data_IF_808191406681
#
_entry.id   IF_808191406681
#
_cell.length_a   1.000
_cell.length_b   1.000
_cell.length_c   1.000
_cell.angle_alpha   90.00
_cell.angle_beta   90.00
_cell.angle_gamma   90.00
#
_symmetry.space_group_name_H-M   'P 1'
#
loop_
_entity.id
_entity.type
_entity.pdbx_description
1 polymer ?
#
# COMPACT_ATOMS: atom_id res chain seq x y z
N UNK A 1 87.84 27.32 12.40
CA UNK A 1 86.40 26.24 12.96
C UNK A 1 85.48 26.80 12.52
N UNK A 2 85.10 26.26 11.31
CA UNK A 2 83.67 26.60 10.95
C UNK A 2 82.97 25.16 10.67
N UNK A 3 81.85 25.24 12.28
CA UNK A 3 80.81 24.37 11.88
C UNK A 3 79.36 24.70 11.04
N UNK A 4 79.98 24.15 10.17
CA UNK A 4 78.71 23.77 9.38
C UNK A 4 77.46 22.56 9.72
N UNK A 5 76.80 23.42 10.27
CA UNK A 5 75.26 22.63 10.58
C UNK A 5 74.43 22.40 9.44
N UNK A 6 74.32 21.19 9.33
CA UNK A 6 73.48 20.31 8.31
C UNK A 6 72.25 20.57 8.96
N UNK A 7 71.32 21.24 9.04
CA UNK A 7 69.89 20.70 9.17
C UNK A 7 69.29 20.06 8.18
N UNK A 8 69.33 18.80 8.79
CA UNK A 8 68.36 17.66 7.62
C UNK A 8 66.98 17.81 8.14
N UNK A 9 66.38 18.12 7.28
CA UNK A 9 64.61 18.67 7.49
C UNK A 9 63.85 17.78 6.40
N UNK A 10 63.87 16.08 7.09
CA UNK A 10 63.35 15.54 6.44
C UNK A 10 62.01 16.02 6.69
N UNK A 11 61.15 16.41 5.53
CA UNK A 11 60.24 16.82 5.31
C UNK A 11 59.19 15.31 5.90
N UNK A 12 57.90 15.24 6.71
CA UNK A 12 57.18 14.04 7.62
C UNK A 12 56.80 12.79 5.86
N UNK A 13 56.92 12.18 6.18
CA UNK A 13 56.71 11.29 4.98
C UNK A 13 54.57 11.39 5.20
N UNK A 14 54.38 11.87 4.62
CA UNK A 14 52.96 11.87 4.49
C UNK A 14 52.18 9.69 4.74
N UNK A 15 51.29 9.53 5.53
CA UNK A 15 50.68 8.42 5.57
C UNK A 15 50.33 7.97 4.32
N UNK A 16 50.54 6.80 3.73
CA UNK A 16 50.10 5.98 2.61
C UNK A 16 48.86 5.67 3.10
N UNK A 17 47.79 5.42 1.98
CA UNK A 17 45.96 5.42 1.99
C UNK A 17 45.68 4.29 2.07
N UNK A 18 45.02 3.30 2.97
CA UNK A 18 45.22 2.45 3.17
C UNK A 18 43.24 2.10 3.10
N UNK A 19 42.44 2.85 3.18
CA UNK A 19 41.37 2.47 2.65
C UNK A 19 40.52 4.04 2.72
N UNK A 20 39.43 3.98 1.66
CA UNK A 20 38.24 5.30 2.09
C UNK A 20 37.20 4.55 2.06
N UNK A 21 36.39 5.01 2.74
CA UNK A 21 35.00 4.74 3.06
C UNK A 21 33.90 5.91 2.43
N UNK A 22 32.57 5.58 2.67
CA UNK A 22 31.73 6.79 2.08
C UNK A 22 30.51 6.71 3.09
N UNK A 23 29.69 7.40 4.06
CA UNK A 23 28.80 7.23 4.36
C UNK A 23 27.55 8.32 3.59
N UNK A 24 26.46 7.84 3.56
CA UNK A 24 26.08 6.76 3.91
C UNK A 24 26.54 5.57 2.95
N UNK A 25 26.40 4.59 2.93
CA UNK A 25 26.76 3.29 2.20
C UNK A 25 25.45 3.20 1.19
N UNK A 26 24.12 3.67 1.50
CA UNK A 26 22.88 3.07 0.85
C UNK A 26 21.96 4.40 1.36
N UNK A 27 21.36 4.77 0.35
CA UNK A 27 19.93 5.97 0.29
C UNK A 27 19.16 5.71 -0.21
N UNK A 28 17.95 5.94 0.39
CA UNK A 28 16.58 5.68 -0.28
C UNK A 28 16.28 7.33 -0.48
N UNK A 29 15.44 7.72 -1.46
CA UNK A 29 15.29 9.32 -1.91
C UNK A 29 14.34 9.24 -2.60
N UNK A 30 13.72 10.75 -2.55
CA UNK A 30 12.58 10.92 -3.35
C UNK A 30 13.29 11.57 -4.44
N UNK A 31 12.35 11.78 -6.04
CA UNK A 31 13.00 12.52 -6.92
C UNK A 31 12.74 13.87 -6.43
N UNK A 32 14.28 14.59 -7.04
CA UNK A 32 14.60 15.92 -6.78
C UNK A 32 15.27 16.49 -5.74
N UNK A 33 15.54 14.90 -4.81
CA UNK A 33 16.34 15.24 -3.35
C UNK A 33 17.35 15.21 -3.84
N UNK A 34 18.32 15.55 -2.56
CA UNK A 34 20.02 16.03 -2.62
C UNK A 34 20.29 15.27 -1.21
N UNK A 35 21.80 14.55 -1.29
CA UNK A 35 22.37 14.25 -0.59
C UNK A 35 23.69 14.45 -0.46
N UNK A 36 24.47 14.39 0.45
CA UNK A 36 25.99 14.98 0.09
C UNK A 36 26.66 14.07 0.93
N UNK A 37 27.61 12.85 0.43
CA UNK A 37 28.38 12.32 0.62
C UNK A 37 29.54 12.10 1.44
N UNK A 38 29.79 12.11 2.57
CA UNK A 38 31.04 12.14 3.44
C UNK A 38 32.25 11.00 3.41
N UNK A 39 33.32 11.72 3.02
CA UNK A 39 34.75 10.26 2.15
C UNK A 39 35.53 10.75 3.48
N UNK A 40 35.57 9.71 4.34
CA UNK A 40 37.00 9.54 4.99
C UNK A 40 38.14 8.15 4.42
N UNK A 41 39.27 8.47 4.95
CA UNK A 41 40.71 8.23 4.40
C UNK A 41 40.78 7.96 5.51
N UNK A 42 41.99 6.57 5.63
CA UNK A 42 42.41 5.94 6.88
C UNK A 42 43.53 5.92 6.27
N UNK A 43 44.76 5.95 7.09
CA UNK A 43 44.80 6.87 8.53
C UNK A 43 44.54 8.24 8.30
N UNK A 44 43.47 8.65 9.30
CA UNK A 44 42.84 10.20 9.18
C UNK A 44 44.04 11.00 8.78
N UNK A 45 45.29 11.18 9.08
CA UNK A 45 46.16 12.16 8.22
C UNK A 45 46.84 11.30 6.70
N UNK A 46 46.16 10.43 6.36
CA UNK A 46 46.42 10.01 4.95
C UNK A 46 45.74 11.18 4.10
N UNK A 47 46.47 11.38 2.62
CA UNK A 47 45.85 12.64 1.67
C UNK A 47 45.91 11.72 0.42
N UNK A 48 44.78 11.99 -0.12
CA UNK A 48 44.40 11.78 -1.79
C UNK A 48 44.78 12.88 -2.35
N UNK A 49 45.30 12.64 -3.99
CA UNK A 49 45.72 13.96 -4.36
C UNK A 49 44.15 14.26 -5.25
N UNK A 50 43.50 13.38 -5.30
CA UNK A 50 42.35 13.74 -5.99
C UNK A 50 41.03 12.88 -5.15
N UNK A 51 40.18 12.94 -5.18
CA UNK A 51 38.92 11.88 -4.78
C UNK A 51 37.81 12.19 -6.18
N UNK A 52 37.24 11.50 -6.87
CA UNK A 52 36.34 11.22 -7.83
C UNK A 52 35.41 10.65 -7.54
N UNK A 53 34.03 11.24 -8.36
CA UNK A 53 32.91 10.43 -7.67
C UNK A 53 32.20 10.15 -9.10
N UNK A 54 31.64 8.98 -9.21
CA UNK A 54 31.12 8.45 -10.61
C UNK A 54 29.80 8.04 -9.98
N UNK A 55 28.62 8.36 -11.06
CA UNK A 55 27.41 7.42 -10.86
C UNK A 55 27.45 6.59 -12.17
N UNK A 56 27.04 5.12 -11.94
CA UNK A 56 26.90 3.96 -12.53
C UNK A 56 25.93 3.91 -13.92
N UNK A 57 24.92 5.24 -13.16
CA UNK A 57 23.51 5.16 -13.90
C UNK A 57 23.24 6.85 -14.01
N UNK A 58 23.88 8.04 -14.13
CA UNK A 58 23.44 9.57 -13.86
C UNK A 58 21.45 9.87 -14.44
N UNK A 59 20.72 8.53 -15.47
CA UNK A 59 19.82 9.11 -15.70
C UNK A 59 18.66 8.52 -14.07
N UNK A 60 19.33 7.46 -13.66
CA UNK A 60 18.69 7.56 -11.85
C UNK A 60 19.23 8.57 -10.90
N UNK A 61 20.45 9.07 -10.42
CA UNK A 61 21.12 10.02 -9.62
C UNK A 61 22.38 10.45 -10.47
N UNK A 62 22.17 11.67 -10.19
CA UNK A 62 23.76 12.17 -10.43
C UNK A 62 24.64 12.34 -9.45
N UNK A 63 25.97 12.26 -9.69
CA UNK A 63 27.11 13.58 -8.32
C UNK A 63 27.62 14.09 -9.09
N UNK A 64 28.04 15.24 -8.14
CA UNK A 64 28.91 15.89 -8.86
C UNK A 64 30.62 15.76 -8.13
N UNK A 65 31.42 16.93 -8.22
CA UNK A 65 32.59 17.11 -7.92
C UNK A 65 32.97 16.95 -6.35
N UNK A 66 31.98 17.27 -5.91
CA UNK A 66 31.94 17.79 -4.42
C UNK A 66 31.46 16.71 -3.84
N UNK A 67 31.22 15.85 -4.07
CA UNK A 67 30.19 14.43 -4.08
C UNK A 67 28.73 14.78 -3.28
N UNK A 68 27.77 15.51 -3.82
CA UNK A 68 26.67 15.75 -4.06
C UNK A 68 25.94 15.12 -4.92
N UNK A 69 24.86 14.32 -4.17
CA UNK A 69 24.45 13.09 -5.17
C UNK A 69 23.32 14.06 -5.40
N UNK A 70 22.43 14.12 -6.70
CA UNK A 70 20.71 14.62 -7.00
C UNK A 70 20.34 13.26 -7.31
N UNK A 71 19.06 12.91 -6.86
CA UNK A 71 17.83 12.08 -7.56
C UNK A 71 17.36 12.43 -8.51
N UNK A 72 17.36 11.56 -9.99
CA UNK A 72 16.69 12.77 -11.10
C UNK A 72 15.58 11.62 -11.81
N UNK A 73 15.46 10.46 -11.52
CA UNK A 73 14.17 9.62 -11.85
C UNK A 73 14.16 8.17 -10.91
N UNK A 74 12.96 7.36 -10.59
CA UNK A 74 13.16 6.20 -10.29
C UNK A 74 14.24 5.10 -10.33
N UNK A 75 14.38 4.42 -9.80
CA UNK A 75 15.55 3.46 -10.19
C UNK A 75 16.47 3.30 -9.02
N UNK A 76 17.49 1.96 -9.29
CA UNK A 76 19.18 2.21 -8.25
C UNK A 76 19.86 2.38 -9.19
N UNK A 77 20.79 2.85 -8.46
CA UNK A 77 22.05 3.28 -9.11
C UNK A 77 23.69 3.05 -8.39
N UNK A 78 24.36 2.94 -8.13
CA UNK A 78 25.62 3.09 -7.34
C UNK A 78 26.25 4.46 -7.83
N UNK A 79 26.73 4.84 -6.89
CA UNK A 79 27.89 6.10 -6.62
C UNK A 79 29.29 5.35 -6.24
N UNK A 80 29.62 5.45 -6.63
CA UNK A 80 31.48 5.22 -6.35
C UNK A 80 32.17 6.41 -6.01
N UNK A 81 32.85 6.20 -5.00
CA UNK A 81 33.86 7.32 -4.59
C UNK A 81 35.58 6.52 -4.76
N UNK A 82 36.21 7.09 -5.64
CA UNK A 82 37.48 6.82 -5.71
C UNK A 82 38.53 7.67 -5.47
N UNK A 83 39.58 7.46 -4.67
CA UNK A 83 40.86 7.84 -3.88
C UNK A 83 42.27 7.09 -4.17
N UNK A 84 42.88 7.77 -4.63
CA UNK A 84 44.32 7.05 -4.59
C UNK A 84 44.15 5.85 -5.56
N UNK A 85 43.34 5.19 -5.92
CA UNK A 85 42.81 3.98 -6.77
C UNK A 85 42.12 2.61 -5.77
N UNK A 86 42.02 3.22 -4.69
CA UNK A 86 41.06 2.86 -3.46
C UNK A 86 39.47 3.31 -3.97
N UNK A 87 38.19 2.09 -3.55
CA UNK A 87 36.74 2.60 -3.80
C UNK A 87 36.04 2.23 -2.40
N UNK A 88 35.34 3.20 -2.55
CA UNK A 88 33.68 3.17 -1.59
C UNK A 88 32.83 2.94 -2.53
N UNK A 89 31.74 2.43 -2.29
CA UNK A 89 30.50 2.59 -3.03
C UNK A 89 29.10 3.08 -2.15
N UNK A 90 28.40 4.08 -2.62
CA UNK A 90 26.50 3.86 -1.73
C UNK A 90 25.90 3.63 -2.92
N UNK A 91 25.13 2.77 -2.57
CA UNK A 91 24.11 2.35 -3.70
C UNK A 91 22.41 3.39 -3.44
N UNK A 92 21.91 4.04 -4.40
CA UNK A 92 20.68 5.39 -4.02
C UNK A 92 20.16 4.58 -4.76
N UNK A 93 18.43 4.46 -4.06
CA UNK A 93 17.68 4.09 -4.07
C UNK A 93 16.53 5.19 -4.58
N UNK A 94 16.20 5.69 -5.63
CA UNK A 94 15.14 7.00 -6.19
C UNK A 94 13.92 6.43 -6.19
N UNK A 95 13.23 6.77 -5.81
CA UNK A 95 11.02 6.38 -5.78
C UNK A 95 10.54 8.09 -6.76
N UNK A 96 9.41 7.04 -7.20
CA UNK A 96 9.20 8.17 -7.91
C UNK A 96 7.98 9.09 -7.67
N UNK A 97 8.04 9.19 -5.98
CA UNK A 97 6.81 10.09 -5.15
C UNK A 97 7.35 11.04 -4.91
N UNK A 98 6.78 11.80 -3.89
CA UNK A 98 7.04 12.92 -3.35
C UNK A 98 6.51 13.14 -2.02
N UNK A 99 6.70 11.98 -1.68
CA UNK A 99 6.32 11.57 -0.27
C UNK A 99 7.01 10.29 0.19
N UNK A 100 7.71 9.81 1.14
CA UNK A 100 7.47 8.73 2.17
C UNK A 100 6.51 7.77 2.59
N UNK A 101 6.29 6.30 2.87
CA UNK A 101 5.42 5.77 3.46
C UNK A 101 4.45 6.62 4.76
N UNK A 102 5.98 7.02 5.62
CA UNK A 102 5.80 7.66 7.05
C UNK A 102 5.26 8.86 7.13
N UNK A 103 5.59 9.81 5.92
CA UNK A 103 3.98 10.86 5.69
C UNK A 103 2.88 11.08 5.47
N UNK A 104 2.50 9.68 4.89
CA UNK A 104 0.94 9.51 4.50
C UNK A 104 -0.05 9.93 4.94
N UNK A 105 -1.09 10.54 3.65
CA UNK A 105 -2.21 11.31 4.07
C UNK A 105 -3.26 10.48 3.48
N UNK A 106 -4.67 10.82 3.90
CA UNK A 106 -5.35 10.80 3.51
C UNK A 106 -5.97 10.95 2.02
N UNK A 107 -6.20 10.07 0.34
CA UNK A 107 -6.36 10.73 -0.42
C UNK A 107 -4.96 10.92 -1.09
N UNK A 108 -3.76 10.32 -0.72
CA UNK A 108 -2.62 10.33 -1.57
C UNK A 108 -2.28 9.12 -2.70
N UNK A 109 -1.67 9.04 -3.50
CA UNK A 109 -1.67 7.75 -4.92
C UNK A 109 0.01 7.15 -4.01
N UNK A 110 -1.06 6.11 -4.12
CA UNK A 110 0.12 5.08 -3.92
C UNK A 110 0.47 4.40 -4.86
N UNK A 111 2.01 4.37 -5.45
CA UNK A 111 2.96 3.88 -6.37
C UNK A 111 3.27 2.70 -5.73
N UNK A 112 3.68 2.15 -7.44
CA UNK A 112 3.66 0.72 -7.22
C UNK A 112 5.20 0.27 -7.14
N UNK A 113 6.12 1.59 -7.01
CA UNK A 113 7.78 1.70 -5.75
C UNK A 113 7.52 1.92 -4.38
N UNK A 114 6.21 1.88 -4.10
CA UNK A 114 6.17 1.93 -2.46
C UNK A 114 5.92 3.45 -2.27
N UNK A 115 6.27 4.62 -3.18
CA UNK A 115 6.19 6.24 -2.67
C UNK A 115 4.55 6.59 -3.02
N UNK A 116 4.83 7.40 -1.90
CA UNK A 116 3.37 8.31 -2.43
C UNK A 116 3.31 9.76 -3.05
N UNK A 117 2.63 9.91 -4.57
CA UNK A 117 2.34 11.59 -4.59
C UNK A 117 0.87 12.36 -3.64
N UNK A 118 1.79 12.96 -3.06
CA UNK A 118 0.69 13.91 -2.34
C UNK A 118 -0.93 14.38 -2.75
N UNK A 119 -2.12 14.18 -2.43
CA UNK A 119 -3.26 14.39 -2.88
C UNK A 119 -3.61 15.61 -3.58
N UNK A 120 -2.83 17.01 -3.63
CA UNK A 120 -3.13 17.92 -3.95
C UNK A 120 -1.91 18.16 -5.31
N UNK A 121 -1.22 16.89 -5.69
CA UNK A 121 -0.26 16.68 -6.72
C UNK A 121 -1.29 16.68 -7.78
N UNK A 122 -1.12 17.73 -9.01
CA UNK A 122 -1.50 17.76 -10.47
C UNK A 122 -2.00 16.56 -11.21
N UNK A 123 -3.21 16.25 -11.48
CA UNK A 123 -3.53 15.55 -12.77
C UNK A 123 -2.36 15.01 -13.64
N UNK A 124 -1.73 16.19 -14.55
CA UNK A 124 -0.80 15.85 -15.47
C UNK A 124 0.56 14.92 -15.01
N UNK A 125 0.96 14.87 -13.14
CA UNK A 125 1.68 14.82 -12.78
C UNK A 125 1.19 13.54 -12.77
N UNK A 126 -0.29 13.32 -11.62
CA UNK A 126 -0.74 11.52 -11.44
C UNK A 126 -1.16 10.77 -12.59
N UNK A 127 -1.45 11.45 -13.12
CA UNK A 127 -1.92 10.64 -14.53
C UNK A 127 -0.64 9.68 -15.66
N UNK A 128 0.80 10.04 -14.90
CA UNK A 128 1.58 9.85 -15.87
C UNK A 128 2.54 8.86 -14.87
N UNK A 129 2.24 9.07 -13.36
CA UNK A 129 2.91 8.26 -12.40
C UNK A 129 2.34 6.31 -12.60
N UNK A 130 3.33 5.41 -11.35
CA UNK A 130 2.38 3.81 -11.54
C UNK A 130 1.67 3.82 -10.45
N UNK A 131 0.81 4.64 -10.83
CA UNK A 131 -0.34 4.75 -9.25
C UNK A 131 -1.16 3.33 -9.64
N UNK A 132 -1.17 2.65 -8.11
CA UNK A 132 -1.94 1.23 -7.92
C UNK A 132 -3.16 1.31 -6.76
N UNK A 133 -3.22 2.40 -6.02
CA UNK A 133 -4.19 2.76 -5.49
C UNK A 133 -4.17 3.67 -4.62
N UNK A 134 -4.82 4.39 -3.56
CA UNK A 134 -5.51 5.70 -3.17
C UNK A 134 -5.44 5.11 -1.33
N UNK A 135 -4.73 5.99 -0.37
CA UNK A 135 -4.36 6.08 0.75
C UNK A 135 -5.60 6.17 1.48
N UNK A 136 -6.23 5.37 2.29
CA UNK A 136 -7.43 5.50 2.62
C UNK A 136 -7.89 5.51 4.15
N UNK A 137 -6.80 5.08 4.76
CA UNK A 137 -7.05 5.25 5.94
C UNK A 137 -4.94 5.17 6.54
N UNK A 138 -4.60 5.66 7.57
CA UNK A 138 -3.37 6.25 8.37
C UNK A 138 -3.26 5.59 9.80
N UNK A 139 -4.41 5.32 10.25
CA UNK A 139 -5.04 4.58 11.30
C UNK A 139 -4.46 3.31 11.74
N UNK A 140 -3.67 3.26 12.04
CA UNK A 140 -2.63 2.17 12.68
C UNK A 140 -3.41 1.40 13.83
N UNK A 141 -3.79 2.39 13.95
CA UNK A 141 -4.38 1.43 15.32
C UNK A 141 -5.96 0.66 15.56
N UNK A 142 -6.25 0.83 14.00
CA UNK A 142 -7.63 -0.13 13.51
C UNK A 142 -6.79 -0.84 13.18
N UNK A 143 -5.83 -1.59 12.40
CA UNK A 143 -4.74 -2.36 11.46
C UNK A 143 -4.51 -3.48 13.33
N UNK A 144 -5.59 -4.86 12.47
CA UNK A 144 -5.43 -6.49 13.51
C UNK A 144 -3.92 -6.66 13.14
N UNK A 145 -3.57 -7.79 14.26
CA UNK A 145 -2.86 -8.19 14.46
C UNK A 145 -2.21 -9.18 12.90
N UNK A 146 -3.20 -9.83 12.04
CA UNK A 146 -2.75 -10.10 10.99
C UNK A 146 -1.73 -9.69 9.72
N UNK A 147 -2.26 -8.39 9.78
CA UNK A 147 -1.60 -7.13 9.00
C UNK A 147 -0.01 -6.85 9.48
N UNK A 148 -0.48 -6.60 10.65
CA UNK A 148 0.87 -6.43 11.80
C UNK A 148 1.96 -6.72 11.80
N UNK A 149 1.64 -8.19 11.37
CA UNK A 149 2.85 -9.43 11.55
C UNK A 149 3.26 -9.68 10.06
N UNK A 150 2.53 -9.58 9.12
CA UNK A 150 3.15 -9.30 7.87
C UNK A 150 3.74 -8.84 7.56
N UNK A 151 3.90 -7.25 7.76
CA UNK A 151 4.55 -6.09 8.19
C UNK A 151 5.95 -6.22 8.65
N UNK A 152 5.71 -6.23 10.00
CA UNK A 152 6.89 -7.03 10.94
C UNK A 152 7.61 -8.17 10.22
N UNK A 153 6.91 -9.61 9.81
CA UNK A 153 8.07 -10.18 9.38
C UNK A 153 8.83 -9.72 7.80
N UNK A 154 8.10 -8.65 7.26
CA UNK A 154 9.20 -7.89 5.93
C UNK A 154 9.96 -6.46 6.70
N UNK A 155 10.09 -6.45 8.24
CA UNK A 155 11.07 -5.38 8.77
C UNK A 155 10.57 -3.43 8.40
N UNK A 156 8.41 -3.68 7.93
CA UNK A 156 8.08 -2.51 7.29
C UNK A 156 7.18 -2.15 8.62
N UNK A 157 7.51 -0.64 9.21
CA UNK A 157 6.72 -0.43 10.50
C UNK A 157 5.15 -0.12 9.70
N UNK A 158 3.98 -0.55 10.53
CA UNK A 158 2.86 -0.13 9.76
C UNK A 158 2.52 1.67 9.87
N UNK A 159 2.33 1.84 8.54
CA UNK A 159 1.76 2.91 8.12
C UNK A 159 0.30 3.73 7.91
N UNK A 160 -0.05 2.71 7.39
CA UNK A 160 -1.95 2.86 6.76
C UNK A 160 -2.20 1.74 5.93
N UNK A 161 -3.69 1.73 5.07
CA UNK A 161 -4.16 1.30 3.68
C UNK A 161 -4.28 1.68 2.80
N UNK A 162 -4.30 0.89 1.91
CA UNK A 162 -4.22 1.78 0.45
C UNK A 162 -5.52 0.46 -0.48
N UNK A 163 -6.63 1.54 -0.63
CA UNK A 163 -7.82 1.19 -1.30
C UNK A 163 -7.30 0.90 -3.23
N UNK A 164 -7.23 -0.42 -3.90
CA UNK A 164 -7.23 -0.50 -5.10
C UNK A 164 -7.90 0.25 -6.03
N UNK A 165 -6.80 1.02 -7.28
CA UNK A 165 -7.64 1.69 -8.04
C UNK A 165 -8.42 1.04 -9.62
N UNK A 166 -7.59 -0.17 -9.27
CA UNK A 166 -9.20 -0.94 -9.90
C UNK A 166 -10.05 -1.66 -9.64
N UNK A 167 -10.85 -2.03 -9.83
CA UNK A 167 -12.17 -3.47 -9.53
C UNK A 167 -11.44 -4.06 -10.17
N UNK A 168 -11.99 -5.45 -9.41
CA UNK A 168 -11.03 -6.93 -9.22
C UNK A 168 -12.27 -7.47 -10.93
N UNK A 169 -11.05 -8.06 -11.72
CA UNK A 169 -11.72 -8.19 -13.09
C UNK A 169 -12.03 -6.61 -13.98
N UNK A 170 -12.63 -7.05 -15.44
CA UNK A 170 -13.27 -6.27 -16.03
C UNK A 170 -14.38 -5.08 -15.40
N UNK A 171 -14.80 -4.11 -15.73
CA UNK A 171 -15.68 -3.69 -15.14
C UNK A 171 -17.43 -4.01 -14.68
N UNK A 172 -17.70 -5.29 -15.99
CA UNK A 172 -18.97 -5.90 -15.65
C UNK A 172 -18.61 -7.25 -14.58
N UNK A 173 -17.05 -7.58 -14.31
CA UNK A 173 -16.89 -8.79 -13.47
C UNK A 173 -17.79 -8.90 -11.97
N UNK A 174 -18.55 -9.77 -11.67
CA UNK A 174 -18.90 -10.08 -10.46
C UNK A 174 -18.82 -11.08 -9.65
N UNK A 175 -19.25 -11.91 -9.06
CA UNK A 175 -18.97 -13.17 -8.28
C UNK A 175 -19.53 -13.41 -7.37
N UNK A 176 -20.03 -14.75 -7.46
CA UNK A 176 -20.45 -14.99 -6.08
C UNK A 176 -19.46 -15.47 -5.17
N UNK A 177 -19.75 -14.98 -4.00
CA UNK A 177 -19.19 -15.47 -2.52
C UNK A 177 -18.59 -16.88 -2.18
N UNK A 178 -19.39 -17.32 -2.17
CA UNK A 178 -19.61 -19.34 -2.15
C UNK A 178 -20.77 -19.71 -3.25
N UNK A 179 -20.46 -21.19 -3.47
CA UNK A 179 -21.59 -21.99 -4.78
C UNK A 179 -20.42 -23.05 -4.52
N UNK A 180 -20.95 -24.15 -4.36
CA UNK A 180 -21.11 -25.63 -4.67
C UNK A 180 -22.34 -26.31 -5.71
N UNK A 181 -21.77 -25.75 -7.07
CA UNK A 181 -22.73 -26.76 -7.78
C UNK A 181 -22.99 -27.86 -8.01
N UNK A 182 -22.20 -28.61 -7.35
CA UNK A 182 -22.17 -30.29 -7.37
C UNK A 182 -23.43 -30.90 -6.17
N UNK A 183 -23.77 -29.51 -5.36
CA UNK A 183 -24.40 -30.03 -4.39
C UNK A 183 -25.80 -29.16 -4.37
N UNK A 184 -25.59 -28.20 -5.35
CA UNK A 184 -26.67 -26.82 -5.22
C UNK A 184 -26.73 -25.83 -4.01
N UNK A 185 -25.65 -25.86 -3.18
CA UNK A 185 -25.72 -25.39 -1.64
C UNK A 185 -24.47 -23.99 -1.77
N UNK A 186 -24.98 -23.13 -1.41
CA UNK A 186 -24.49 -21.80 -0.85
C UNK A 186 -24.20 -21.71 0.74
N UNK A 187 -24.44 -22.88 1.86
CA UNK A 187 -24.42 -22.81 2.84
C UNK A 187 -22.81 -23.53 2.97
N UNK A 188 -22.39 -22.85 3.83
CA UNK A 188 -20.85 -22.95 4.28
C UNK A 188 -20.24 -22.04 5.56
N UNK A 189 -20.09 -22.93 6.47
CA UNK A 189 -20.25 -22.10 7.98
C UNK A 189 -18.64 -22.16 7.99
N UNK A 190 -17.87 -20.57 7.66
CA UNK A 190 -16.34 -20.63 7.81
C UNK A 190 -16.42 -20.33 9.50
N UNK A 191 -17.10 -20.21 10.29
CA UNK A 191 -16.75 -20.59 11.41
C UNK A 191 -15.91 -22.03 12.20
N UNK A 192 -15.91 -22.33 11.27
CA UNK A 192 -14.93 -23.75 10.87
C UNK A 192 -13.39 -23.45 10.65
N UNK A 193 -13.29 -22.36 10.28
CA UNK A 193 -11.87 -21.88 9.68
C UNK A 193 -11.63 -20.89 10.80
N UNK A 194 -12.44 -20.11 11.42
CA UNK A 194 -12.14 -19.06 12.31
C UNK A 194 -12.78 -17.70 11.86
N UNK A 195 -13.51 -17.56 10.18
CA UNK A 195 -14.20 -16.53 10.31
C UNK A 195 -15.25 -16.15 11.52
N UNK A 196 -15.82 -15.36 11.89
CA UNK A 196 -16.78 -15.00 12.98
C UNK A 196 -17.73 -14.41 11.98
N UNK A 197 -19.37 -14.46 12.77
CA UNK A 197 -20.21 -14.10 12.34
C UNK A 197 -20.66 -12.59 12.20
N UNK A 198 -20.55 -11.99 11.26
CA UNK A 198 -20.76 -10.07 11.83
C UNK A 198 -21.74 -9.69 11.93
N UNK A 199 -22.64 -10.80 12.83
CA UNK A 199 -24.57 -10.28 12.63
C UNK A 199 -24.64 -10.97 13.69
N UNK A 200 -25.86 -10.20 14.32
CA UNK A 200 -26.68 -10.71 15.66
C UNK A 200 -28.02 -10.48 15.16
N UNK A 201 -28.75 -11.76 15.05
CA UNK A 201 -30.33 -11.82 14.96
C UNK A 201 -30.99 -10.67 15.85
N UNK A 202 -31.89 -10.07 15.31
CA UNK A 202 -32.91 -9.13 15.65
C UNK A 202 -32.20 -7.73 16.26
N UNK A 203 -30.79 -7.82 16.11
CA UNK A 203 -29.95 -6.89 16.85
C UNK A 203 -29.57 -6.10 15.79
N UNK A 204 -30.13 -4.74 15.56
CA UNK A 204 -28.99 -3.94 14.62
C UNK A 204 -27.99 -3.30 14.95
N UNK A 205 -28.18 -2.71 16.12
CA UNK A 205 -26.88 -2.25 17.07
C UNK A 205 -25.65 -2.98 17.29
N UNK A 206 -25.93 -4.41 17.76
CA UNK A 206 -24.81 -5.09 18.20
C UNK A 206 -24.79 -5.89 16.76
N UNK A 207 -25.20 -6.06 16.24
CA UNK A 207 -24.71 -6.72 14.36
C UNK A 207 -23.76 -5.45 14.21
N UNK A 208 -24.49 -3.98 13.71
CA UNK A 208 -23.64 -2.63 13.24
C UNK A 208 -22.01 -2.86 14.17
N UNK A 209 -22.13 -2.96 15.51
CA UNK A 209 -20.93 -2.69 16.65
C UNK A 209 -19.82 -3.81 15.66
N UNK A 210 -20.52 -5.48 15.55
CA UNK A 210 -19.64 -6.29 15.27
C UNK A 210 -19.14 -5.85 13.49
N UNK A 211 -19.85 -5.27 12.65
CA UNK A 211 -19.03 -4.74 11.84
C UNK A 211 -18.44 -3.57 11.51
N UNK A 212 -18.79 -2.77 12.59
CA UNK A 212 -17.85 -1.49 12.85
C UNK A 212 -16.00 -2.03 13.11
N UNK A 213 -16.32 -2.89 13.80
CA UNK A 213 -15.26 -3.27 14.50
C UNK A 213 -14.45 -4.52 13.80
N UNK A 214 -15.16 -5.17 12.52
CA UNK A 214 -14.52 -6.43 11.65
C UNK A 214 -13.62 -5.66 10.43
N UNK A 215 -12.33 -5.57 10.66
CA UNK A 215 -11.45 -5.13 10.02
C UNK A 215 -10.45 -5.85 10.22
N UNK A 216 -10.46 -7.41 9.98
CA UNK A 216 -10.07 -8.86 9.61
C UNK A 216 -9.78 -9.37 7.92
N UNK A 217 -10.08 -8.05 7.15
CA UNK A 217 -10.15 -8.41 6.10
C UNK A 217 -8.89 -9.16 5.12
N UNK A 218 -8.24 -8.93 5.66
CA UNK A 218 -5.99 -9.61 5.53
C UNK A 218 -6.63 -11.34 6.29
N UNK A 219 -6.54 -11.36 7.39
CA UNK A 219 -7.00 -12.51 8.13
C UNK A 219 -8.17 -13.67 7.01
N UNK A 220 -9.28 -13.13 6.97
CA UNK A 220 -10.42 -13.92 6.42
C UNK A 220 -9.92 -14.23 5.00
N UNK A 221 -9.55 -13.30 3.90
CA UNK A 221 -8.92 -14.18 3.13
C UNK A 221 -7.59 -14.74 2.50
N UNK A 222 -6.90 -15.07 3.61
CA UNK A 222 -5.90 -15.71 3.62
C UNK A 222 -6.25 -17.16 4.33
N UNK A 223 -7.40 -16.96 5.02
CA UNK A 223 -7.97 -18.00 5.79
C UNK A 223 -8.65 -19.21 4.72
N UNK A 224 -9.24 -18.74 3.85
CA UNK A 224 -10.03 -18.52 2.59
C UNK A 224 -9.43 -19.78 1.93
N UNK A 225 -8.11 -19.00 1.58
CA UNK A 225 -6.79 -19.52 0.72
C UNK A 225 -6.51 -20.57 1.13
N UNK A 226 -6.01 -20.71 2.33
CA UNK A 226 -5.12 -21.94 2.70
C UNK A 226 -5.87 -23.03 3.67
N UNK A 227 -7.26 -22.37 3.44
CA UNK A 227 -8.27 -23.64 4.57
C UNK A 227 -9.02 -24.17 3.43
N UNK A 228 -8.90 -23.44 2.48
CA UNK A 228 -10.20 -24.04 1.55
C UNK A 228 -9.60 -24.29 0.09
N UNK A 229 -8.62 -24.56 -0.01
CA UNK A 229 -7.51 -23.87 -1.10
C UNK A 229 -8.08 -25.57 -1.77
N UNK A 230 -9.15 -27.08 -1.39
CA UNK A 230 -9.39 -27.40 -2.75
C UNK A 230 -10.75 -27.19 -2.64
N UNK A 231 -11.38 -26.36 -1.85
CA UNK A 231 -13.00 -26.01 -2.25
C UNK A 231 -12.81 -24.94 -3.22
N UNK A 232 -11.38 -23.80 -3.49
CA UNK A 232 -11.10 -23.13 -4.24
C UNK A 232 -10.72 -23.51 -5.82
N UNK A 233 -9.86 -24.99 -5.79
CA UNK A 233 -9.93 -25.29 -6.77
C UNK A 233 -11.14 -25.86 -7.28
N UNK A 234 -11.78 -26.70 -6.57
CA UNK A 234 -13.02 -26.91 -7.22
C UNK A 234 -14.36 -25.72 -8.05
N UNK A 235 -13.85 -24.07 -7.82
CA UNK A 235 -14.55 -23.16 -8.18
C UNK A 235 -15.64 -22.97 -7.16
N UNK A 236 -15.23 -23.00 -6.00
CA UNK A 236 -16.48 -22.55 -4.72
C UNK A 236 -16.31 -21.47 -4.57
N UNK A 237 -15.51 -20.63 -4.70
CA UNK A 237 -15.17 -19.03 -3.62
C UNK A 237 -14.79 -18.30 -4.91
N UNK A 238 -15.61 -18.36 -5.75
CA UNK A 238 -15.32 -17.24 -7.41
C UNK A 238 -14.83 -15.86 -6.76
N UNK A 239 -15.12 -15.35 -5.35
CA UNK A 239 -14.77 -14.28 -5.23
C UNK A 239 -13.50 -13.63 -4.67
N UNK A 240 -13.05 -14.87 -4.13
CA UNK A 240 -11.47 -15.39 -3.43
C UNK A 240 -10.44 -15.46 -4.14
N UNK A 241 -11.24 -16.52 -5.42
CA UNK A 241 -10.24 -16.80 -6.91
C UNK A 241 -9.71 -15.32 -7.86
N UNK A 242 -10.98 -14.64 -7.89
CA UNK A 242 -10.68 -13.54 -8.42
C UNK A 242 -9.58 -12.66 -7.57
N UNK A 243 -10.16 -12.40 -6.46
CA UNK A 243 -9.08 -11.72 -5.71
C UNK A 243 -7.50 -12.16 -5.67
N UNK A 244 -7.54 -13.66 -5.75
CA UNK A 244 -6.18 -14.34 -5.69
C UNK A 244 -5.39 -13.89 -6.81
N UNK A 245 -6.24 -13.70 -7.87
CA UNK A 245 -5.81 -13.40 -9.42
C UNK A 245 -5.18 -12.18 -9.41
N UNK A 246 -6.18 -11.20 -9.07
CA UNK A 246 -5.77 -9.88 -9.15
C UNK A 246 -4.38 -9.74 -7.76
N UNK A 247 -4.65 -10.31 -7.15
CA UNK A 247 -2.92 -9.82 -6.03
C UNK A 247 -1.71 -10.79 -6.95
N UNK A 248 -1.80 -11.21 -8.10
CA UNK A 248 -0.80 -12.12 -9.02
C UNK A 248 -0.84 -10.89 -9.68
N UNK A 249 -1.37 -10.53 -10.52
CA UNK A 249 -1.35 -9.55 -11.57
C UNK A 249 -1.26 -8.43 -11.35
N UNK A 250 -1.74 -7.57 -10.55
CA UNK A 250 -1.48 -6.51 -9.79
C UNK A 250 -0.46 -5.88 -9.14
N UNK A 251 1.05 -6.11 -9.30
CA UNK A 251 2.19 -6.28 -8.54
C UNK A 251 1.85 -5.57 -7.54
N UNK A 252 2.30 -5.25 -5.79
CA UNK A 252 2.58 -4.21 -5.16
C UNK A 252 4.07 -4.32 -4.34
N UNK A 253 4.76 -3.48 -4.07
CA UNK A 253 5.71 -3.12 -3.57
C UNK A 253 5.82 -4.83 -2.06
N UNK A 254 7.17 -5.00 -2.28
CA UNK A 254 7.70 -6.11 -1.15
C UNK A 254 6.87 -5.34 0.33
N UNK A 255 7.04 -4.19 0.82
CA UNK A 255 7.06 -3.42 1.69
C UNK A 255 5.61 -3.31 2.27
N UNK A 256 4.68 -4.28 1.21
CA UNK A 256 3.16 -4.40 1.37
C UNK A 256 2.61 -5.71 2.41
N UNK A 257 1.40 -5.53 2.23
CA UNK A 257 0.86 -6.98 2.62
C UNK A 257 0.08 -7.78 1.64
N UNK A 258 0.63 -6.70 0.01
CA UNK A 258 -0.31 -7.58 -0.70
C UNK A 258 -1.60 -6.94 -1.01
N UNK A 259 -2.72 -7.42 -1.85
CA UNK A 259 -3.99 -7.12 -2.34
C UNK A 259 -5.07 -8.25 -1.52
N UNK A 260 -5.92 -7.81 -0.89
CA UNK A 260 -6.89 -8.75 -0.04
C UNK A 260 -8.48 -7.97 -0.12
N UNK A 261 -9.65 -9.05 0.35
CA UNK A 261 -10.77 -8.15 0.17
C UNK A 261 -11.13 -8.49 1.40
N UNK A 262 -11.40 -6.90 1.08
CA UNK A 262 -11.70 -5.89 2.78
C UNK A 262 -12.58 -6.36 3.55
N UNK A 263 -12.99 -6.44 4.84
CA UNK A 263 -13.78 -6.76 6.01
C UNK A 263 -14.70 -5.60 5.71
N UNK A 264 -15.78 -5.53 6.30
CA UNK A 264 -17.22 -4.84 6.40
C UNK A 264 -16.43 -3.31 6.84
N UNK A 265 -15.84 -3.68 8.52
CA UNK A 265 -15.32 -2.21 8.77
C UNK A 265 -14.29 -1.39 8.35
N UNK A 266 -13.37 -2.51 7.25
CA UNK A 266 -12.96 -1.52 6.41
C UNK A 266 -13.52 -0.48 5.35
N UNK A 267 -14.05 -1.30 4.88
CA UNK A 267 -15.39 -0.53 3.95
C UNK A 267 -15.91 0.69 4.78
N UNK A 268 -16.30 0.75 5.87
CA UNK A 268 -16.82 1.79 6.24
C UNK A 268 -15.74 3.16 6.56
N UNK A 269 -13.96 2.37 6.98
CA UNK A 269 -13.50 3.60 6.89
C UNK A 269 -12.80 3.89 5.58
N UNK A 270 -12.82 3.36 4.62
CA UNK A 270 -12.82 4.03 3.11
C UNK A 270 -14.10 4.60 3.18
N UNK A 271 -15.37 4.93 3.29
CA UNK A 271 -16.37 5.60 3.17
C UNK A 271 -16.42 6.85 4.19
N UNK A 272 -15.60 6.24 4.86
CA UNK A 272 -15.58 7.26 5.93
C UNK A 272 -14.58 8.93 5.53
N UNK A 273 -13.44 7.91 5.37
CA UNK A 273 -12.04 9.28 5.35
C UNK A 273 -12.44 9.56 3.40
N UNK A 274 -12.43 8.74 2.63
CA UNK A 274 -12.52 8.79 1.31
C UNK A 274 -13.76 10.14 0.99
N UNK A 275 -15.48 10.08 1.76
CA UNK A 275 -15.79 10.53 1.10
C UNK A 275 -16.27 11.61 2.54
N UNK A 276 -16.04 11.53 3.76
CA UNK A 276 -16.48 12.67 4.81
C UNK A 276 -18.01 12.61 5.81
N UNK A 277 -18.38 10.60 4.85
CA UNK A 277 -19.62 10.24 5.54
C UNK A 277 -19.62 9.70 6.74
N UNK A 278 -20.66 10.31 7.58
CA UNK A 278 -20.83 9.77 9.30
C UNK A 278 -21.27 8.53 9.17
N UNK A 279 -20.87 7.64 9.39
CA UNK A 279 -21.38 6.10 9.40
C UNK A 279 -21.30 5.35 10.70
N UNK A 280 -22.03 6.26 11.52
CA UNK A 280 -21.84 6.07 13.17
C UNK A 280 -23.56 5.27 13.21
N UNK A 281 -23.48 4.27 14.27
CA UNK A 281 -24.90 3.88 15.03
C UNK A 281 -26.20 5.04 14.91
N UNK A 282 -25.74 5.83 15.67
CA UNK A 282 -26.79 6.67 15.55
C UNK A 282 -27.34 7.54 14.61
N UNK A 283 -26.51 7.30 13.30
CA UNK A 283 -27.42 7.88 12.19
C UNK A 283 -28.11 6.63 11.29
N UNK A 284 -28.06 5.67 11.87
CA UNK A 284 -28.61 4.67 11.45
C UNK A 284 -30.16 4.89 11.37
N UNK A 285 -30.26 4.65 9.87
CA UNK A 285 -32.47 4.41 9.47
C UNK A 285 -32.78 3.47 9.87
N UNK A 286 -34.03 3.39 10.24
CA UNK A 286 -34.73 2.30 11.06
C UNK A 286 -34.80 1.68 9.48
N UNK A 287 -33.85 0.13 10.19
CA UNK A 287 -33.41 -0.96 9.04
C UNK A 287 -33.83 -2.00 9.80
N UNK A 288 -34.95 -2.76 8.80
CA UNK A 288 -35.19 -4.17 9.76
C UNK A 288 -33.82 -4.93 9.29
N UNK A 289 -34.11 -6.56 10.57
CA UNK A 289 -33.15 -7.36 10.40
C UNK A 289 -31.67 -7.17 9.94
N UNK A 290 -31.04 -6.28 10.97
CA UNK A 290 -29.64 -5.95 10.86
C UNK A 290 -28.60 -5.67 10.20
N UNK A 291 -29.60 -4.81 8.84
CA UNK A 291 -29.23 -4.11 7.92
C UNK A 291 -28.91 -2.47 8.08
N UNK A 292 -27.61 -2.31 7.86
CA UNK A 292 -27.21 -0.73 7.80
C UNK A 292 -27.39 0.23 6.28
N UNK A 293 -28.51 1.28 7.15
CA UNK A 293 -28.54 2.56 5.63
C UNK A 293 -28.62 3.85 7.11
N UNK A 294 -27.39 4.26 6.07
CA UNK A 294 -26.98 5.60 6.24
C UNK A 294 -27.07 6.76 4.77
N UNK A 295 -28.19 7.61 5.36
CA UNK A 295 -28.03 8.66 4.18
C UNK A 295 -27.73 10.42 4.70
N UNK A 296 -26.16 10.31 4.63
CA UNK A 296 -25.36 11.42 5.07
C UNK A 296 -25.59 12.70 4.13
N UNK A 297 -26.41 12.90 3.54
CA UNK A 297 -26.64 13.86 2.68
C UNK A 297 -25.21 14.73 2.25
N UNK A 298 -24.69 14.08 1.88
CA UNK A 298 -23.20 15.04 1.33
C UNK A 298 -23.03 14.83 0.01
N UNK A 299 -24.05 14.32 -0.78
CA UNK A 299 -23.90 14.42 -2.41
C UNK A 299 -23.74 12.83 -2.78
N UNK A 300 -23.08 12.52 -4.25
CA UNK A 300 -22.74 10.85 -5.03
C UNK A 300 -21.80 10.51 -4.20
N UNK A 301 -21.74 9.53 -3.46
CA UNK A 301 -20.81 8.91 -2.34
C UNK A 301 -19.90 8.09 -3.92
N UNK A 302 -20.29 7.81 -5.15
CA UNK A 302 -19.25 7.52 -6.02
C UNK A 302 -18.50 8.61 -6.63
N UNK A 303 -18.81 9.96 -6.63
CA UNK A 303 -18.40 10.79 -7.03
C UNK A 303 -17.60 11.33 -6.48
N UNK A 304 -17.58 11.19 -4.91
CA UNK A 304 -16.84 11.74 -4.50
C UNK A 304 -15.46 10.87 -3.84
N UNK A 305 -15.27 9.70 -4.17
CA UNK A 305 -14.26 8.69 -4.52
C UNK A 305 -13.73 8.88 -5.72
N UNK A 306 -14.37 9.34 -6.56
CA UNK A 306 -14.24 9.09 -8.08
C UNK A 306 -13.23 10.11 -8.17
N UNK A 307 -13.30 11.59 -7.69
CA UNK A 307 -12.71 12.47 -7.65
C UNK A 307 -11.47 12.32 -7.29
N UNK A 308 -10.86 11.73 -6.87
CA UNK A 308 -9.26 11.02 -6.63
C UNK A 308 -8.73 10.20 -7.62
N UNK A 309 -9.73 9.04 -7.98
CA UNK A 309 -9.49 8.08 -9.33
C UNK A 309 -9.25 9.20 -10.67
N UNK A 310 -9.94 10.05 -10.54
CA UNK A 310 -10.06 10.64 -11.91
C UNK A 310 -8.76 11.49 -12.78
N UNK A 311 -7.78 11.41 -11.61
CA UNK A 311 -6.65 12.11 -11.57
C UNK A 311 -5.29 10.98 -12.01
N UNK A 312 -5.88 9.47 -12.07
CA UNK A 312 -5.14 8.51 -12.02
C UNK A 312 -5.49 8.25 -13.90
N UNK A 313 -4.43 7.41 -14.71
CA UNK A 313 -4.37 7.63 -15.58
C UNK A 313 -5.61 6.11 -16.06
N UNK A 314 -6.24 5.93 -16.80
CA UNK A 314 -7.43 5.29 -17.38
C UNK A 314 -6.85 3.69 -17.28
N UNK A 315 -6.28 3.43 -18.21
CA UNK A 315 -5.30 1.66 -18.20
C UNK A 315 -5.08 1.29 -16.80
N UNK A 316 -5.15 2.47 -15.85
CA UNK A 316 -4.96 2.21 -14.33
C UNK A 316 -5.88 2.08 -13.37
N UNK A 317 -6.83 2.46 -13.55
CA UNK A 317 -8.31 3.03 -12.64
C UNK A 317 -9.27 2.15 -13.28
N UNK A 318 -10.62 2.02 -12.50
CA UNK A 318 -11.75 1.81 -12.72
C UNK A 318 -13.21 2.51 -11.58
N UNK A 319 -13.66 3.41 -12.72
CA UNK A 319 -14.56 3.97 -11.42
C UNK A 319 -15.72 3.42 -11.03
N UNK A 320 -16.02 4.15 -9.76
CA UNK A 320 -17.16 3.38 -9.00
C UNK A 320 -18.52 4.25 -10.03
N UNK A 321 -19.25 3.12 -10.54
CA UNK A 321 -20.59 3.74 -11.20
C UNK A 321 -21.54 2.71 -10.09
N UNK A 322 -22.88 2.57 -11.19
CA UNK A 322 -24.06 1.63 -10.48
C UNK A 322 -23.64 0.26 -10.05
N UNK A 323 -22.49 -0.08 -11.24
CA UNK A 323 -22.00 -1.70 -11.38
C UNK A 323 -20.84 -1.80 -10.70
N UNK A 324 -19.74 -1.25 -10.63
CA UNK A 324 -18.72 -1.08 -9.49
C UNK A 324 -19.25 -0.49 -7.93
N UNK A 325 -20.18 -0.19 -7.44
CA UNK A 325 -20.50 0.53 -6.32
C UNK A 325 -21.07 -0.77 -5.41
N UNK A 326 -21.52 -2.28 -6.18
CA UNK A 326 -22.14 -2.94 -5.26
C UNK A 326 -20.99 -4.24 -4.87
N UNK A 327 -20.51 -4.69 -3.53
CA UNK A 327 -18.70 -5.03 -3.45
C UNK A 327 -19.50 -5.99 -2.83
N UNK A 328 -18.87 -6.94 -2.77
CA UNK A 328 -18.87 -8.10 -1.23
C UNK A 328 -17.34 -7.54 -0.59
N UNK A 329 -17.89 -7.85 0.75
CA UNK A 329 -16.45 -7.88 1.63
C UNK A 329 -16.38 -9.29 2.14
N UNK A 330 -15.12 -9.70 2.65
CA UNK A 330 -14.59 -10.74 3.70
C UNK A 330 -15.35 -11.05 4.38
N UNK A 331 -16.73 -10.12 5.04
CA UNK A 331 -17.08 -10.80 6.45
C UNK A 331 -18.64 -11.68 5.84
N UNK A 332 -18.23 -13.03 6.91
CA UNK A 332 -19.30 -13.40 6.28
C UNK A 332 -20.97 -13.30 7.70
N UNK A 333 -21.88 -13.40 7.30
CA UNK A 333 -23.05 -12.82 8.29
C UNK A 333 -23.70 -14.14 9.18
N UNK A 334 -23.62 -15.44 7.60
CA UNK A 334 -24.17 -16.45 8.60
C UNK A 334 -23.65 -17.79 7.72
N UNK A 335 -23.56 -19.10 7.88
CA UNK A 335 -23.51 -20.02 6.91
C UNK A 335 -23.82 -19.95 5.28
N UNK A 336 -25.03 -19.34 5.32
CA UNK A 336 -25.44 -19.61 3.73
C UNK A 336 -25.29 -17.67 3.55
N UNK A 337 -24.99 -16.76 4.08
CA UNK A 337 -25.25 -14.66 3.87
C UNK A 337 -23.48 -14.85 4.31
N UNK A 338 -23.19 -13.30 3.61
CA UNK A 338 -22.16 -12.86 3.60
C UNK A 338 -22.45 -11.05 3.25
N UNK A 339 -21.91 -10.20 3.92
CA UNK A 339 -21.92 -8.99 3.87
C UNK A 339 -21.69 -8.65 3.14
N UNK A 340 -22.62 -7.53 2.35
CA UNK A 340 -22.41 -5.92 1.07
C UNK A 340 -22.25 -4.86 1.13
N UNK A 341 -21.15 -4.21 0.77
CA UNK A 341 -21.76 -3.08 0.56
C UNK A 341 -22.15 -2.22 -0.49
N UNK A 342 -23.29 -1.38 -0.46
CA UNK A 342 -23.66 -0.73 -1.57
C UNK A 342 -23.61 0.92 -1.13
N UNK A 343 -23.23 1.79 -2.23
CA UNK A 343 -23.39 2.82 -2.14
C UNK A 343 -23.74 3.77 -3.55
N UNK A 344 -24.48 4.81 -3.43
CA UNK A 344 -25.05 5.49 -4.78
C UNK A 344 -24.70 6.73 -5.13
N UNK A 345 -25.29 7.42 -6.04
CA UNK A 345 -25.22 9.24 -6.28
C UNK A 345 -26.76 9.72 -5.26
N UNK A 346 -27.46 8.87 -4.69
CA UNK A 346 -28.71 9.60 -4.27
C UNK A 346 -28.39 9.58 -2.36
N UNK A 347 -26.71 9.57 -2.07
CA UNK A 347 -26.27 9.96 -0.87
C UNK A 347 -26.50 8.37 0.01
N UNK A 348 -26.76 7.35 -0.54
CA UNK A 348 -26.95 6.22 -0.11
C UNK A 348 -25.96 5.56 0.13
N UNK A 349 -25.66 4.96 1.70
CA UNK A 349 -24.63 3.67 1.93
C UNK A 349 -25.59 2.99 2.82
N UNK A 350 -25.53 1.82 2.14
CA UNK A 350 -25.90 0.51 2.56
C UNK A 350 -25.31 -0.34 2.80
N UNK A 351 -25.01 -1.07 4.16
CA UNK A 351 -24.46 -2.59 4.06
C UNK A 351 -25.52 -3.94 4.84
N UNK A 352 -25.60 -4.62 4.47
CA UNK A 352 -26.53 -5.80 4.55
C UNK A 352 -25.70 -6.77 4.41
N UNK A 353 -26.46 -8.11 4.63
CA UNK A 353 -26.09 -9.38 4.77
C UNK A 353 -27.05 -9.97 3.15
N UNK A 354 -26.54 -10.57 2.33
CA UNK A 354 -26.93 -11.29 1.42
C UNK A 354 -26.59 -12.82 1.42
N UNK A 355 -27.46 -13.88 0.33
CA UNK A 355 -26.94 -14.79 -0.09
C UNK A 355 -25.64 -14.94 -0.85
N UNK A 356 -24.74 -16.15 -0.43
CA UNK A 356 -23.19 -16.58 -1.05
C UNK A 356 -23.28 -16.82 -2.59
N UNK A 357 -24.96 -17.02 -2.68
CA UNK A 357 -24.83 -17.64 -4.22
C UNK A 357 -25.21 -16.24 -5.59
N UNK A 358 -25.47 -15.37 -5.18
CA UNK A 358 -26.17 -13.51 -5.77
C UNK A 358 -24.30 -13.35 -6.05
N UNK A 359 -24.48 -12.30 -7.46
CA UNK A 359 -23.46 -11.97 -7.51
C UNK A 359 -22.83 -10.24 -7.21
N UNK A 360 -21.76 -9.96 -6.67
CA UNK A 360 -21.41 -8.60 -6.73
C UNK A 360 -20.16 -8.25 -7.10
N UNK A 361 -19.62 -7.53 -6.84
CA UNK A 361 -18.11 -6.97 -7.17
C UNK A 361 -17.09 -7.57 -6.54
N UNK A 362 -15.79 -7.19 -6.19
CA UNK A 362 -14.81 -6.94 -5.36
C UNK A 362 -13.79 -5.34 -5.89
N UNK A 363 -12.79 -5.13 -4.49
CA UNK A 363 -12.07 -4.02 -4.95
C UNK A 363 -11.46 -4.54 -3.39
N UNK A 364 -10.03 -4.60 -3.99
CA UNK A 364 -9.03 -4.84 -3.14
C UNK A 364 -8.23 -3.81 -2.08
N UNK A 365 -8.19 -3.84 -0.86
CA UNK A 365 -7.40 -3.25 -0.43
C UNK A 365 -5.88 -3.79 0.19
N UNK A 366 -5.34 -3.04 0.61
CA UNK A 366 -3.68 -3.70 1.03
C UNK A 366 -3.15 -2.44 2.35
N UNK A 367 -2.53 -3.21 3.13
CA UNK A 367 -1.85 -2.77 4.44
C UNK A 367 -0.17 -2.58 3.87
N UNK A 368 0.16 -1.18 4.30
CA UNK A 368 1.69 -0.50 3.93
C UNK A 368 2.62 0.19 5.34
#
# INVERSE_FOLDING_TARGET
>A
MAVSCNSDTSKPATPELESVTVDPTEAEMLVGDILELKVSLTPEDATAEEIAFTSEDPSVATVNQDGVVTAVAGGQTTVTVEASGLQATCTVKVLNGNKFPDEAGIGDFFLSDGSLLDVGTNADIVSKADVIGIVYSTDVSRMPEAERAVLEEKGVVPHGYVLAAKHVGDIMSSYMWYYDAAEASYSRDEREIGIPYAYVKDDMYASYDLSDADVDGYLYTHLIWDERADDMAAGFYPVFSAVQEFAQTEQTPETTTGWYLPATGQWFDILRNLTGASLQSSDLYDGDYGNFFWLPQIGSIPDLVNAYLEKISDDQKTLFDSVTNQLWTSSQASADQSRVIIFDSASFIHSFWYYKYFYFGARCVLAF
#
